data_IF_085398164085
#
_entry.id   IF_085398164085
#
_cell.length_a   1.000
_cell.length_b   1.000
_cell.length_c   1.000
_cell.angle_alpha   90.00
_cell.angle_beta   90.00
_cell.angle_gamma   90.00
#
_symmetry.space_group_name_H-M   'P 1'
#
loop_
_entity.id
_entity.type
_entity.pdbx_description
1 polymer ?
#
# COMPACT_ATOMS: atom_id res chain seq x y z
N UNK A 1 -6.95 16.31 -19.28
CA UNK A 1 -8.09 16.59 -18.36
C UNK A 1 -7.58 16.38 -16.68
N UNK A 2 -7.63 17.63 -16.21
CA UNK A 2 -8.22 17.77 -14.37
C UNK A 2 -9.49 16.58 -14.47
N UNK A 3 -8.88 15.84 -13.21
CA UNK A 3 -10.15 14.96 -12.55
C UNK A 3 -10.51 15.77 -11.33
N UNK A 4 -12.17 15.85 -10.86
CA UNK A 4 -12.45 16.50 -9.70
C UNK A 4 -11.82 15.76 -8.26
N UNK A 5 -11.40 16.24 -7.81
CA UNK A 5 -10.93 15.93 -6.04
C UNK A 5 -11.81 15.10 -5.47
N UNK A 6 -11.41 13.69 -4.99
CA UNK A 6 -12.81 13.36 -4.13
C UNK A 6 -11.79 12.60 -2.95
N UNK A 7 -12.87 11.83 -1.80
CA UNK A 7 -12.77 11.73 -0.36
C UNK A 7 -12.29 10.32 -0.40
N UNK A 8 -11.72 9.57 0.97
CA UNK A 8 -11.58 8.69 0.61
C UNK A 8 -10.93 8.45 1.95
N UNK A 9 -11.98 7.77 3.09
CA UNK A 9 -12.20 8.01 4.47
C UNK A 9 -12.14 8.81 5.33
N UNK A 10 -11.52 8.95 6.28
CA UNK A 10 -11.67 10.68 7.16
C UNK A 10 -10.60 11.27 6.58
N UNK A 11 -9.76 10.72 6.68
CA UNK A 11 -8.33 11.80 6.54
C UNK A 11 -7.90 12.00 5.17
N UNK A 12 -7.80 10.83 3.81
CA UNK A 12 -7.47 11.84 2.61
C UNK A 12 -8.60 12.27 1.90
N UNK A 13 -7.84 12.69 0.99
CA UNK A 13 -8.42 13.64 -0.16
C UNK A 13 -7.39 13.29 -1.92
N UNK A 14 -7.75 12.86 -2.47
CA UNK A 14 -7.18 12.60 -3.83
C UNK A 14 -7.28 13.74 -4.94
N UNK A 15 -6.13 14.34 -5.34
CA UNK A 15 -6.31 15.68 -5.57
C UNK A 15 -5.38 15.91 -6.68
N UNK A 16 -5.84 16.60 -8.12
CA UNK A 16 -4.96 16.61 -9.42
C UNK A 16 -3.56 17.52 -8.51
N UNK A 17 -2.85 17.37 -9.62
CA UNK A 17 -1.84 18.99 -9.40
C UNK A 17 -2.16 20.09 -9.59
N UNK A 18 -1.79 20.82 -9.18
CA UNK A 18 -2.16 22.09 -8.58
C UNK A 18 -3.53 22.52 -8.72
N UNK A 19 -4.05 21.84 -7.86
CA UNK A 19 -5.38 22.16 -6.79
C UNK A 19 -5.09 22.83 -5.27
N UNK A 20 -5.97 23.22 -5.01
CA UNK A 20 -5.70 24.12 -3.86
C UNK A 20 -5.72 23.24 -2.34
N UNK A 21 -4.84 23.33 -1.97
CA UNK A 21 -4.92 22.02 -0.91
C UNK A 21 -6.27 22.30 0.41
N UNK A 22 -6.59 21.48 0.88
CA UNK A 22 -7.69 21.23 1.85
C UNK A 22 -7.09 22.06 3.35
N UNK A 23 -8.06 21.78 3.82
CA UNK A 23 -8.21 22.45 5.42
C UNK A 23 -7.98 21.45 6.22
N UNK A 24 -8.55 20.21 5.83
CA UNK A 24 -9.07 19.35 7.20
C UNK A 24 -8.74 17.76 6.48
N UNK A 25 -8.10 18.05 5.42
CA UNK A 25 -7.50 16.21 4.64
C UNK A 25 -6.25 16.47 4.24
N UNK A 26 -5.82 15.49 4.33
CA UNK A 26 -4.30 14.91 3.60
C UNK A 26 -4.50 14.80 2.23
N UNK A 27 -4.03 15.70 1.43
CA UNK A 27 -3.85 16.01 0.35
C UNK A 27 -2.55 14.57 -0.42
N UNK A 28 -3.28 13.72 -0.91
CA UNK A 28 -2.60 12.82 -1.81
C UNK A 28 -2.87 13.16 -3.21
N UNK A 29 -1.83 14.19 -3.58
CA UNK A 29 -1.82 14.33 -5.01
C UNK A 29 -1.01 13.58 -6.28
N UNK A 30 -1.66 13.36 -7.43
CA UNK A 30 -1.66 11.89 -7.79
C UNK A 30 -1.99 12.19 -9.70
N UNK A 31 -1.18 12.02 -10.50
CA UNK A 31 -1.14 12.21 -11.70
C UNK A 31 -2.82 10.89 -12.28
N UNK A 32 -3.71 11.21 -12.75
CA UNK A 32 -4.14 10.28 -13.62
C UNK A 32 -3.03 9.55 -14.44
N UNK A 33 -3.65 8.37 -14.34
CA UNK A 33 -2.91 7.38 -15.17
C UNK A 33 -3.34 6.14 -14.66
N UNK A 34 -2.48 4.71 -15.15
CA UNK A 34 -2.30 3.29 -14.74
C UNK A 34 -3.68 2.85 -13.26
N UNK A 35 -3.77 1.84 -12.96
CA UNK A 35 -4.71 1.13 -11.97
C UNK A 35 -3.50 1.74 -10.59
N UNK A 36 -4.38 2.35 -9.71
CA UNK A 36 -4.60 2.56 -8.43
C UNK A 36 -4.55 4.45 -8.27
N UNK A 37 -5.15 4.67 -9.23
CA UNK A 37 -5.86 6.29 -8.94
C UNK A 37 -6.41 6.86 -7.85
N UNK A 38 -6.97 5.97 -6.64
CA UNK A 38 -7.61 5.80 -5.39
C UNK A 38 -9.19 5.37 -6.01
N UNK A 39 -9.55 5.29 -7.50
CA UNK A 39 -10.46 5.10 -7.74
C UNK A 39 -11.31 4.02 -7.28
N UNK A 40 -10.61 2.93 -7.16
CA UNK A 40 -10.34 1.21 -7.22
C UNK A 40 -11.26 0.44 -5.70
N UNK A 41 -11.79 -0.02 -5.37
CA UNK A 41 -12.37 -0.05 -3.77
C UNK A 41 -11.58 -0.76 -3.16
N UNK A 42 -10.40 -1.86 -4.03
CA UNK A 42 -9.16 -2.17 -3.18
C UNK A 42 -8.11 -1.30 -2.56
N UNK A 43 -7.77 -0.05 -3.37
CA UNK A 43 -7.13 0.77 -3.12
C UNK A 43 -7.67 2.03 -2.19
N UNK A 44 -9.14 2.03 -2.11
CA UNK A 44 -9.87 2.65 -1.03
C UNK A 44 -10.08 1.86 0.00
N UNK A 45 -10.28 0.89 0.18
CA UNK A 45 -10.30 -0.19 1.23
C UNK A 45 -8.81 -0.14 1.98
N UNK A 46 -7.51 -0.22 1.18
CA UNK A 46 -6.25 -0.09 2.00
C UNK A 46 -6.32 1.36 2.75
N UNK A 47 -6.66 2.51 2.28
CA UNK A 47 -6.22 3.68 2.79
C UNK A 47 -7.61 3.92 3.87
N UNK A 48 -8.50 3.78 3.87
CA UNK A 48 -9.20 3.68 5.17
C UNK A 48 -8.92 2.83 6.41
N UNK A 49 -7.75 1.38 5.82
CA UNK A 49 -7.53 0.66 6.58
C UNK A 49 -6.00 1.51 7.19
N UNK A 50 -5.44 1.90 6.62
CA UNK A 50 -4.37 2.78 7.19
C UNK A 50 -4.54 3.80 7.90
N UNK A 51 -5.70 4.51 7.83
CA UNK A 51 -6.27 5.72 8.80
C UNK A 51 -5.71 5.12 9.86
N UNK A 52 -5.84 4.06 10.46
CA UNK A 52 -6.24 3.61 11.89
C UNK A 52 -4.81 2.66 12.34
N UNK A 53 -4.23 2.55 11.18
CA UNK A 53 -2.41 2.12 11.51
C UNK A 53 -1.75 3.00 12.80
N UNK A 54 -1.97 2.22 14.20
CA UNK A 54 -1.22 2.84 15.01
C UNK A 54 0.46 3.07 14.70
N UNK A 55 0.78 2.18 14.04
CA UNK A 55 2.58 1.92 13.89
C UNK A 55 2.87 2.09 12.67
N UNK A 56 2.29 3.34 11.98
CA UNK A 56 2.68 3.84 11.06
C UNK A 56 4.14 5.52 11.51
N UNK A 57 3.89 6.04 12.38
CA UNK A 57 4.68 7.02 12.72
C UNK A 57 6.21 6.29 12.91
N UNK A 58 7.42 6.97 12.06
CA UNK A 58 8.65 6.62 11.64
C UNK A 58 8.28 5.33 11.17
N UNK A 59 7.99 4.36 10.68
CA UNK A 59 8.36 3.35 9.94
C UNK A 59 8.94 2.92 8.90
N UNK A 60 9.15 1.74 8.44
CA UNK A 60 10.01 1.22 7.74
C UNK A 60 9.13 0.46 6.88
N UNK A 61 8.73 1.28 5.33
CA UNK A 61 7.43 0.76 4.89
C UNK A 61 8.09 -0.29 3.10
N UNK A 62 7.13 -1.33 3.28
CA UNK A 62 7.46 -1.76 2.03
C UNK A 62 5.98 -1.71 0.84
N UNK A 63 6.02 -1.07 -0.19
CA UNK A 63 4.64 -1.43 -0.92
C UNK A 63 5.19 -2.38 -2.53
N UNK A 64 5.07 -3.41 -2.18
CA UNK A 64 5.18 -4.97 -3.52
C UNK A 64 3.64 -4.39 -3.91
N UNK A 65 4.38 -4.11 -5.76
CA UNK A 65 2.94 -3.81 -6.75
C UNK A 65 3.00 -2.60 -6.23
N UNK A 66 3.45 -1.50 -6.02
CA UNK A 66 3.94 -0.05 -6.14
C UNK A 66 2.62 0.54 -6.76
N UNK A 67 2.33 0.37 -7.95
CA UNK A 67 1.99 0.80 -8.99
C UNK A 67 2.06 2.49 -9.28
N UNK A 68 0.88 3.37 -8.95
CA UNK A 68 0.84 4.61 -8.88
C UNK A 68 2.13 5.32 -7.83
N UNK A 69 1.99 4.50 -6.96
CA UNK A 69 2.60 4.39 -5.17
C UNK A 69 1.79 5.43 -4.22
N UNK A 70 0.51 4.95 -4.63
CA UNK A 70 -0.59 5.89 -3.60
C UNK A 70 -0.05 5.50 -2.45
N UNK A 71 -0.09 4.45 -1.63
CA UNK A 71 -0.26 3.19 -0.89
C UNK A 71 1.30 3.87 -0.04
N UNK A 72 2.23 4.04 -1.11
CA UNK A 72 3.50 4.57 -0.23
C UNK A 72 3.43 5.81 0.29
N UNK A 73 2.73 6.63 -0.85
CA UNK A 73 2.61 8.45 -0.40
C UNK A 73 2.02 8.65 0.77
N UNK A 74 0.50 7.17 1.12
CA UNK A 74 -0.19 7.82 2.08
C UNK A 74 0.26 7.48 3.45
N UNK A 75 1.21 6.55 3.52
CA UNK A 75 1.58 5.81 4.66
C UNK A 75 2.96 6.70 4.77
N UNK A 76 3.80 7.35 3.86
CA UNK A 76 4.97 8.43 4.65
C UNK A 76 4.08 10.00 4.93
N UNK A 77 2.90 10.16 4.62
CA UNK A 77 2.29 11.61 5.10
C UNK A 77 0.96 10.90 6.24
N UNK A 78 1.49 9.58 6.71
CA UNK A 78 0.61 9.23 7.91
C UNK A 78 1.73 9.45 8.73
N UNK A 79 3.18 9.61 8.79
CA UNK A 79 4.24 9.54 9.71
C UNK A 79 5.30 8.51 9.43
N UNK A 80 5.29 7.76 8.21
CA UNK A 80 6.27 6.37 8.17
C UNK A 80 7.94 7.12 7.90
N UNK A 81 8.90 6.93 7.92
CA UNK A 81 9.97 7.34 7.67
C UNK A 81 10.59 7.09 5.72
N UNK A 82 10.41 5.84 5.85
CA UNK A 82 10.48 5.47 4.56
C UNK A 82 9.71 5.07 3.71
N UNK A 83 9.79 4.59 2.80
CA UNK A 83 9.12 3.70 1.72
C UNK A 83 9.96 2.86 0.52
N UNK A 84 9.87 1.71 0.57
CA UNK A 84 10.66 0.92 -0.69
C UNK A 84 9.46 0.45 -1.36
N UNK A 85 9.09 0.94 -2.72
CA UNK A 85 8.26 0.73 -3.47
C UNK A 85 9.10 -0.07 -4.83
N UNK A 86 8.29 -1.28 -4.98
CA UNK A 86 8.40 -2.69 -5.89
C UNK A 86 7.36 -2.73 -7.25
N UNK A 87 7.71 -2.38 -8.17
CA UNK A 87 6.68 -2.83 -9.21
C UNK A 87 7.23 -3.61 -10.60
N UNK A 88 6.92 -4.53 -10.47
CA UNK A 88 7.20 -5.56 -11.94
C UNK A 88 7.51 -4.87 -13.27
N UNK A 89 6.56 -3.73 -13.34
CA UNK A 89 6.59 -2.77 -14.50
C UNK A 89 7.28 -1.44 -14.70
N UNK A 90 8.00 -0.92 -15.28
CA UNK A 90 9.08 0.02 -15.44
C UNK A 90 8.28 1.33 -15.31
N UNK A 91 7.13 1.28 -16.38
CA UNK A 91 6.23 2.30 -16.12
C UNK A 91 5.67 2.81 -14.86
N UNK A 92 4.99 2.08 -14.28
CA UNK A 92 3.94 1.91 -13.04
C UNK A 92 5.59 2.67 -11.80
N UNK A 93 6.76 2.06 -11.87
CA UNK A 93 7.61 2.07 -11.43
C UNK A 93 8.12 4.25 -11.54
N UNK A 94 8.39 4.40 -13.04
CA UNK A 94 8.50 5.75 -13.39
C UNK A 94 6.94 6.71 -12.95
N UNK A 95 5.89 6.17 -12.64
CA UNK A 95 4.90 6.89 -12.32
C UNK A 95 5.12 7.28 -10.57
N UNK A 96 4.93 5.91 -10.12
CA UNK A 96 5.50 6.10 -8.77
C UNK A 96 6.23 7.28 -8.09
N UNK A 97 7.33 7.66 -8.93
CA UNK A 97 8.01 8.25 -9.12
C UNK A 97 8.03 10.04 -9.00
N UNK A 98 7.10 9.70 -10.29
CA UNK A 98 6.71 11.14 -10.92
C UNK A 98 5.21 11.80 -9.33
N UNK A 99 4.32 10.78 -8.93
CA UNK A 99 3.61 10.91 -7.86
C UNK A 99 4.28 11.10 -6.65
N UNK A 100 5.49 10.47 -6.25
CA UNK A 100 6.29 10.93 -5.07
C UNK A 100 7.15 12.20 -4.90
N UNK A 101 7.42 12.14 -6.32
CA UNK A 101 8.03 14.05 -6.32
C UNK A 101 7.18 15.26 -6.14
N UNK A 102 5.50 14.91 -6.74
CA UNK A 102 4.45 16.02 -6.48
C UNK A 102 3.65 16.14 -5.45
N UNK A 103 4.09 15.16 -4.47
CA UNK A 103 4.22 15.70 -3.21
C UNK A 103 5.50 15.49 -1.96
N UNK A 104 6.54 16.06 -2.72
CA UNK A 104 7.40 16.13 -1.50
C UNK A 104 8.12 15.22 -1.18
N UNK A 105 7.78 13.87 -1.44
CA UNK A 105 8.20 12.75 -0.84
C UNK A 105 9.78 12.11 -1.45
N UNK A 106 10.35 12.25 -2.63
CA UNK A 106 11.45 12.08 -3.49
C UNK A 106 12.58 11.26 -2.26
N UNK A 107 13.23 11.87 -1.73
CA UNK A 107 14.00 11.83 -0.58
C UNK A 107 13.59 10.65 0.46
N UNK A 108 12.42 10.45 0.58
CA UNK A 108 11.65 9.29 1.69
C UNK A 108 11.41 8.30 0.90
N UNK A 109 11.41 7.88 -0.64
CA UNK A 109 11.27 6.75 -1.13
C UNK A 109 12.45 6.08 -1.81
N UNK A 110 12.32 4.45 -2.22
CA UNK A 110 13.24 3.90 -2.99
C UNK A 110 12.45 3.05 -3.74
N UNK A 111 12.87 3.53 -5.25
CA UNK A 111 12.16 2.81 -6.13
C UNK A 111 12.77 1.48 -7.14
N UNK A 112 12.29 0.46 -7.19
CA UNK A 112 12.79 -0.47 -7.69
C UNK A 112 11.76 -1.21 -8.63
N UNK A 113 12.53 -1.42 -10.25
CA UNK A 113 11.74 -2.63 -11.15
C UNK A 113 12.24 -3.81 -10.94
N UNK A 114 11.19 -4.64 -10.39
CA UNK A 114 11.57 -6.21 -9.97
C UNK A 114 10.30 -6.51 -9.53
N UNK A 115 10.72 -8.00 -8.89
CA UNK A 115 9.96 -8.85 -7.83
C UNK A 115 10.68 -8.48 -6.79
N UNK A 116 10.04 -9.00 -5.23
CA UNK A 116 10.24 -9.07 -3.99
C UNK A 116 11.98 -9.92 -4.11
N UNK A 117 12.03 -10.85 -4.82
CA UNK A 117 13.39 -10.79 -4.59
C UNK A 117 14.54 -10.06 -5.05
N UNK A 118 14.46 -9.19 -5.29
CA UNK A 118 15.40 -7.95 -5.20
C UNK A 118 15.62 -7.30 -4.07
N UNK A 119 14.33 -7.17 -3.63
CA UNK A 119 14.25 -6.16 -2.36
C UNK A 119 15.03 -6.87 -1.26
N UNK A 120 16.99 -6.64 -1.00
CA UNK A 120 17.26 -7.22 0.11
C UNK A 120 17.25 -7.06 1.59
N UNK A 121 16.76 -5.61 1.43
CA UNK A 121 16.19 -5.05 2.87
C UNK A 121 14.99 -6.15 3.44
N UNK A 122 14.98 -6.16 4.86
CA UNK A 122 14.28 -6.89 5.81
C UNK A 122 13.96 -6.06 6.71
N UNK A 123 13.07 -6.81 7.21
CA UNK A 123 13.07 -5.66 9.27
C UNK A 123 11.89 -4.61 8.79
N UNK A 124 11.15 -4.58 7.78
CA UNK A 124 10.13 -3.61 7.76
C UNK A 124 8.99 -3.75 8.52
N UNK A 125 8.51 -2.40 9.42
CA UNK A 125 7.45 -2.33 10.16
C UNK A 125 6.11 -2.80 9.98
N UNK A 126 5.82 -2.15 8.08
CA UNK A 126 4.78 -1.82 7.25
C UNK A 126 4.99 -2.91 6.24
N UNK A 127 4.39 -3.95 5.42
CA UNK A 127 4.21 -4.29 4.28
C UNK A 127 2.72 -3.98 3.71
N UNK A 128 3.08 -3.33 3.06
CA UNK A 128 1.84 -2.76 2.02
C UNK A 128 1.75 -3.85 0.50
N UNK A 129 0.61 -4.39 0.41
CA UNK A 129 0.50 -5.30 -0.95
C UNK A 129 -0.78 -5.54 -1.72
N UNK A 130 -0.97 -4.63 -2.43
CA UNK A 130 -2.65 -4.49 -2.89
C UNK A 130 -2.25 -5.29 -4.47
N UNK A 131 -2.12 -6.37 -4.27
CA UNK A 131 -2.18 -6.99 -6.08
C UNK A 131 -2.89 -8.35 -6.26
N UNK A 132 -2.80 -9.24 -6.86
CA UNK A 132 -3.34 -10.76 -6.82
C UNK A 132 -3.42 -11.74 -5.73
N UNK A 133 -4.33 -12.43 -5.18
CA UNK A 133 -4.36 -13.17 -3.99
C UNK A 133 -3.62 -14.28 -4.53
N UNK A 134 -3.73 -15.15 -5.75
CA UNK A 134 -2.93 -15.84 -6.01
C UNK A 134 -1.20 -16.01 -5.80
N UNK A 135 -1.34 -14.54 -6.12
CA UNK A 135 0.70 -14.16 -6.04
C UNK A 135 1.21 -14.30 -4.25
N UNK A 136 -0.11 -13.47 -3.67
CA UNK A 136 -0.39 -13.18 -2.21
C UNK A 136 0.28 -14.45 -1.59
N UNK A 137 -0.69 -15.55 -1.74
CA UNK A 137 -0.21 -16.79 -1.10
C UNK A 137 0.99 -17.51 -1.47
N UNK A 138 1.38 -17.70 -2.72
CA UNK A 138 2.82 -18.17 -3.09
C UNK A 138 3.78 -16.94 -2.41
N UNK A 139 3.79 -15.61 -2.23
CA UNK A 139 4.67 -14.59 -1.47
C UNK A 139 4.67 -14.91 -0.04
N UNK A 140 3.94 -15.60 0.91
CA UNK A 140 3.43 -15.74 2.29
C UNK A 140 4.16 -15.74 3.03
N UNK A 141 5.19 -17.06 3.06
CA UNK A 141 6.53 -16.77 3.28
C UNK A 141 7.85 -16.05 3.23
N UNK A 142 8.18 -15.95 1.93
CA UNK A 142 9.35 -14.93 1.76
C UNK A 142 8.46 -13.26 2.10
N UNK A 143 7.61 -12.89 2.13
CA UNK A 143 6.98 -11.33 2.32
C UNK A 143 6.86 -11.64 4.05
N UNK A 144 6.57 -12.77 4.70
CA UNK A 144 6.27 -12.10 6.32
C UNK A 144 7.61 -12.46 6.41
N UNK A 145 9.23 -12.73 6.14
CA UNK A 145 9.74 -13.10 6.44
C UNK A 145 10.91 -11.52 6.28
N UNK A 146 10.36 -10.72 5.35
CA UNK A 146 10.98 -9.63 5.62
C UNK A 146 10.17 -8.32 6.81
N UNK A 147 9.49 -8.83 7.37
CA UNK A 147 8.52 -8.48 8.40
C UNK A 147 8.95 -8.75 9.71
N UNK A 148 9.19 -7.13 10.57
CA UNK A 148 9.45 -7.23 12.10
C UNK A 148 8.58 -8.10 12.72
N UNK A 149 9.19 -8.75 13.77
CA UNK A 149 8.09 -9.11 14.84
C UNK A 149 7.01 -8.16 15.36
N UNK A 150 5.95 -8.20 15.39
CA UNK A 150 4.88 -7.05 15.73
C UNK A 150 4.38 -6.02 14.61
N UNK A 151 5.08 -6.55 13.58
CA UNK A 151 5.05 -5.63 12.00
C UNK A 151 3.98 -5.71 11.65
N UNK A 152 3.02 -5.01 10.92
CA UNK A 152 1.73 -4.74 10.38
C UNK A 152 1.86 -4.94 9.20
N UNK A 153 1.46 -6.52 7.97
CA UNK A 153 0.53 -6.36 6.80
C UNK A 153 -0.57 -6.07 6.35
N UNK A 154 -0.77 -5.28 5.14
CA UNK A 154 -2.08 -4.93 5.02
C UNK A 154 -1.80 -5.33 3.06
N UNK A 155 -3.02 -6.68 3.14
CA UNK A 155 -2.88 -7.21 1.70
C UNK A 155 -4.73 -6.93 1.37
N UNK A 156 -4.43 -6.70 -0.20
CA UNK A 156 -5.54 -6.32 -1.02
C UNK A 156 -5.20 -6.90 -2.36
N UNK A 157 -6.41 -6.72 -3.40
CA UNK A 157 -6.38 -7.05 -4.63
C UNK A 157 -7.03 -8.43 -4.52
N UNK A 158 -7.46 -9.25 -3.19
CA UNK A 158 -8.28 -10.61 -2.94
C UNK A 158 -9.12 -10.80 -3.43
N UNK A 159 -9.32 -11.18 -4.56
CA UNK A 159 -10.83 -12.09 -4.83
C UNK A 159 -10.99 -13.01 -3.73
N UNK A 160 -12.69 -13.26 -3.94
CA UNK A 160 -13.11 -13.74 -2.42
C UNK A 160 -12.69 -15.18 -2.39
N UNK A 161 -12.50 -15.55 -3.60
CA UNK A 161 -12.15 -17.24 -3.66
C UNK A 161 -10.75 -17.49 -3.06
N UNK A 162 -9.90 -16.26 -3.26
CA UNK A 162 -8.32 -16.60 -2.68
C UNK A 162 -8.71 -15.66 -1.02
N UNK A 163 -9.59 -15.46 -0.56
CA UNK A 163 -9.53 -14.82 0.98
C UNK A 163 -8.79 -15.60 2.14
N UNK A 164 -9.99 -16.92 1.83
CA UNK A 164 -9.25 -17.89 2.88
C UNK A 164 -8.06 -18.39 3.04
N UNK A 165 -7.65 -18.83 1.62
CA UNK A 165 -6.29 -19.28 1.34
C UNK A 165 -4.99 -18.21 1.24
N UNK A 166 -5.69 -16.92 0.81
CA UNK A 166 -4.55 -16.18 1.84
C UNK A 166 -4.23 -15.71 3.13
N UNK A 167 -5.51 -15.94 3.89
CA UNK A 167 -5.29 -15.24 5.08
C UNK A 167 -4.35 -17.12 5.96
N UNK A 168 -5.27 -17.85 5.73
CA UNK A 168 -4.32 -19.47 6.07
C UNK A 168 -2.63 -19.66 5.82
N UNK A 169 -2.29 -18.47 4.56
CA UNK A 169 -0.94 -18.91 3.66
C UNK A 169 -0.13 -17.93 4.93
N UNK A 170 -0.40 -16.68 5.45
CA UNK A 170 0.06 -16.18 6.14
C UNK A 170 -0.26 -16.19 7.68
N UNK A 171 -0.99 -16.96 8.29
CA UNK A 171 -1.49 -17.39 9.47
C UNK A 171 -0.02 -18.52 9.89
N UNK A 172 0.46 -19.67 8.96
CA UNK A 172 1.40 -20.08 8.85
C UNK A 172 2.57 -20.10 9.44
N UNK A 173 2.78 -18.70 9.01
CA UNK A 173 3.97 -17.99 9.36
C UNK A 173 3.63 -17.02 10.08
N UNK A 174 2.91 -17.15 11.11
CA UNK A 174 2.85 -16.48 12.83
C UNK A 174 2.19 -15.22 11.82
N UNK A 175 1.68 -14.77 11.33
CA UNK A 175 0.51 -13.74 11.24
C UNK A 175 -0.47 -13.69 11.48
N UNK A 176 -0.93 -12.94 12.75
CA UNK A 176 -2.70 -13.23 13.06
C UNK A 176 -3.52 -12.27 12.50
N UNK A 177 -4.79 -12.47 11.67
CA UNK A 177 -5.63 -11.42 11.21
C UNK A 177 -6.59 -10.58 12.08
N UNK A 178 -6.04 -8.73 12.09
CA UNK A 178 -6.47 -8.45 13.00
C UNK A 178 -7.54 -7.72 12.28
N UNK A 179 -7.75 -7.63 11.14
CA UNK A 179 -9.00 -7.23 10.01
C UNK A 179 -9.23 -8.04 9.17
N UNK A 180 -10.46 -8.73 8.25
CA UNK A 180 -11.00 -8.70 7.29
C UNK A 180 -11.96 -8.20 6.87
N UNK A 181 -11.91 -7.52 5.78
CA UNK A 181 -12.69 -6.89 4.96
C UNK A 181 -13.37 -6.84 3.52
N UNK A 182 -14.63 -7.43 3.31
CA UNK A 182 -15.09 -7.86 2.64
C UNK A 182 -15.59 -6.85 1.93
N UNK A 183 -15.26 -6.72 0.45
CA UNK A 183 -15.97 -5.46 -1.03
C UNK A 183 -16.45 -6.11 -1.67
N UNK A 184 -17.24 -5.49 -2.83
CA UNK A 184 -18.00 -6.38 -3.79
C UNK A 184 -17.41 -7.20 -4.33
N UNK A 185 -16.00 -7.70 -4.60
CA UNK A 185 -16.01 -8.85 -5.49
C UNK A 185 -14.16 -9.51 -4.76
N UNK A 186 -14.03 -8.27 -4.32
CA UNK A 186 -12.70 -8.32 -3.24
C UNK A 186 -12.40 -8.28 -1.81
N UNK A 187 -11.45 -8.64 -1.27
CA UNK A 187 -11.02 -7.91 0.25
C UNK A 187 -9.91 -7.63 0.62
N UNK A 188 -9.93 -7.21 1.16
CA UNK A 188 -8.59 -6.47 2.32
C UNK A 188 -8.29 -7.46 3.48
N UNK A 189 -7.15 -7.64 3.92
CA UNK A 189 -7.26 -8.47 5.02
C UNK A 189 -5.66 -7.69 5.74
N UNK A 190 -6.37 -7.23 7.03
CA UNK A 190 -4.66 -6.57 7.78
C UNK A 190 -4.50 -7.22 9.06
N UNK A 191 -3.07 -7.56 9.02
CA UNK A 191 -2.38 -9.11 9.53
C UNK A 191 -1.49 -8.29 10.55
N UNK A 192 -0.63 -9.03 11.60
CA UNK A 192 -0.29 -8.77 12.92
C UNK A 192 1.02 -9.94 12.50
N UNK A 193 2.05 -9.63 12.57
CA UNK A 193 3.04 -10.65 13.35
C UNK A 193 3.20 -11.40 14.07
N UNK A 194 3.14 -12.31 14.71
CA UNK A 194 3.30 -12.46 16.15
C UNK A 194 4.65 -12.13 16.58
#
# INVERSE_FOLDING_TARGET
MTYQPFDIGTKFRIAPCGCSPSADRIDLVMQRGAFGSGEHQTTRSCLELMERLADLEAAEVLDLGSGTGILAIAALKLGASHAVCVDIEAQAVETAMANCALNHLERRTTHMTGTLAEVSQTGFDVILANIYGDILIDLAGPLSGKLKQGGALLLSGILWEYNFDVRQAYEKQGCQVIKNRMLEEFSTVLMKKS
#
